data_IF_594471776899
#
_entry.id   IF_594471776899
#
_cell.length_a   1.000
_cell.length_b   1.000
_cell.length_c   1.000
_cell.angle_alpha   90.00
_cell.angle_beta   90.00
_cell.angle_gamma   90.00
#
_symmetry.space_group_name_H-M   'P 1'
#
loop_
_entity.id
_entity.type
_entity.pdbx_description
1 polymer ?
#
# COMPACT_ATOMS: atom_id res chain seq x y z
N UNK A 1 -4.69 14.23 -4.47
CA UNK A 1 -3.91 13.03 -4.50
C UNK A 1 -4.33 12.07 -3.58
N UNK A 2 -5.01 10.80 -4.25
CA UNK A 2 -5.49 9.76 -2.68
C UNK A 2 -4.97 8.09 -2.83
N UNK A 3 -4.83 7.32 -2.18
CA UNK A 3 -4.80 6.11 -2.36
C UNK A 3 -5.97 5.57 -3.24
N UNK A 4 -5.15 4.89 -4.13
CA UNK A 4 -6.23 4.48 -5.16
C UNK A 4 -7.28 3.02 -4.52
N UNK A 5 -7.83 3.25 -4.56
CA UNK A 5 -9.15 2.49 -2.98
C UNK A 5 -9.46 1.19 -4.54
N UNK A 6 -9.63 1.21 -5.57
CA UNK A 6 -9.75 -0.11 -6.24
C UNK A 6 -8.79 -0.84 -6.26
N UNK A 7 -7.45 -0.50 -6.40
CA UNK A 7 -6.25 -1.10 -6.65
C UNK A 7 -5.52 -2.23 -4.97
N UNK A 8 -5.78 -0.68 -3.95
CA UNK A 8 -5.89 -1.08 -2.90
C UNK A 8 -6.90 -2.55 -2.49
N UNK A 9 -7.92 -2.37 -2.69
CA UNK A 9 -9.31 -3.23 -2.55
C UNK A 9 -8.40 -4.90 -3.33
N UNK A 10 -8.24 -4.60 -4.61
CA UNK A 10 -7.12 -5.49 -5.00
C UNK A 10 -6.40 -6.83 -4.51
N UNK A 11 -5.31 -5.35 -4.46
CA UNK A 11 -3.94 -5.73 -3.08
C UNK A 11 -4.62 -7.18 -2.16
N UNK A 12 -5.62 -6.68 -1.71
CA UNK A 12 -6.34 -7.15 -0.05
C UNK A 12 -6.75 -8.41 -0.31
N UNK A 13 -7.64 -8.30 -1.51
CA UNK A 13 -8.62 -9.14 -1.58
C UNK A 13 -7.10 -10.43 -1.93
N UNK A 14 -6.22 -10.44 -2.78
CA UNK A 14 -5.08 -11.37 -3.35
C UNK A 14 -4.22 -11.66 -2.20
N UNK A 15 -4.00 -11.10 -1.23
CA UNK A 15 -3.49 -11.20 0.20
C UNK A 15 -4.31 -12.30 0.48
N UNK A 16 -5.71 -12.08 0.97
CA UNK A 16 -6.89 -13.17 1.17
C UNK A 16 -6.58 -14.52 0.69
N UNK A 17 -6.82 -14.30 -0.39
CA UNK A 17 -6.78 -15.57 -1.25
C UNK A 17 -5.31 -16.55 -1.19
N UNK A 18 -4.54 -16.05 -1.19
CA UNK A 18 -3.34 -16.81 -1.46
C UNK A 18 -2.71 -17.19 -0.21
N UNK A 19 -3.28 -17.35 0.97
CA UNK A 19 -3.26 -17.31 2.32
C UNK A 19 -4.87 -18.60 2.63
N UNK A 20 -5.42 -18.63 1.65
CA UNK A 20 -6.84 -19.54 2.07
C UNK A 20 -6.81 -20.99 2.07
N UNK A 21 -5.67 -21.54 1.80
CA UNK A 21 -5.49 -22.94 2.20
C UNK A 21 -5.00 -23.23 3.25
N UNK A 22 -4.58 -22.15 4.32
CA UNK A 22 -3.32 -22.72 5.29
C UNK A 22 -4.06 -23.05 6.07
N UNK A 23 -3.35 -24.35 6.41
CA UNK A 23 -3.79 -25.04 7.67
C UNK A 23 -3.68 -24.27 9.16
N UNK A 24 -2.72 -23.67 9.30
CA UNK A 24 -2.90 -22.94 10.45
C UNK A 24 -3.25 -21.33 10.62
N UNK A 25 -4.46 -21.47 11.35
CA UNK A 25 -5.30 -19.95 11.32
C UNK A 25 -4.51 -18.71 11.88
N UNK A 26 -3.78 -19.13 12.93
CA UNK A 26 -2.88 -17.61 13.53
C UNK A 26 -1.68 -17.46 12.62
N UNK A 27 -0.83 -18.28 11.64
CA UNK A 27 -0.13 -18.07 10.61
C UNK A 27 -0.41 -17.43 9.42
N UNK A 28 -1.77 -17.96 9.02
CA UNK A 28 -2.84 -17.47 8.30
C UNK A 28 -3.13 -15.88 8.43
N UNK A 29 -3.40 -15.26 9.27
CA UNK A 29 -3.77 -14.07 10.17
C UNK A 29 -2.37 -13.26 9.67
N UNK A 30 -1.34 -13.89 10.51
CA UNK A 30 -0.20 -13.05 10.38
C UNK A 30 0.43 -12.63 9.05
N UNK A 31 0.41 -13.36 8.39
CA UNK A 31 0.64 -13.51 6.62
C UNK A 31 -0.35 -12.88 5.75
N UNK A 32 -1.88 -12.71 6.19
CA UNK A 32 -2.46 -11.66 5.56
C UNK A 32 -2.34 -10.07 6.15
N UNK A 33 -2.12 -10.10 7.14
CA UNK A 33 -1.67 -8.94 7.98
C UNK A 33 -0.42 -7.82 7.22
N UNK A 34 0.19 -9.26 7.62
CA UNK A 34 1.79 -8.25 6.48
C UNK A 34 1.78 -8.20 4.99
N UNK A 35 1.05 -8.86 4.21
CA UNK A 35 0.86 -8.65 2.85
C UNK A 35 -0.04 -7.52 2.51
N UNK A 36 -1.20 -7.09 3.91
CA UNK A 36 -1.86 -5.82 3.48
C UNK A 36 -0.98 -4.84 3.82
N UNK A 37 -0.35 -4.65 4.72
CA UNK A 37 0.54 -4.14 5.35
C UNK A 37 1.79 -3.27 4.14
N UNK A 38 2.23 -4.36 3.71
CA UNK A 38 3.15 -4.11 2.38
C UNK A 38 2.12 -3.58 1.24
N UNK A 39 1.00 -3.57 1.27
CA UNK A 39 -0.11 -3.35 -0.07
C UNK A 39 -0.44 -2.20 0.41
N UNK A 40 -0.29 -1.40 1.76
CA UNK A 40 -0.44 0.21 1.98
C UNK A 40 0.45 0.60 1.66
N UNK A 41 1.37 0.13 2.24
CA UNK A 41 3.17 1.06 2.35
C UNK A 41 3.34 1.67 0.34
N UNK A 42 3.37 0.13 -0.25
CA UNK A 42 3.60 0.39 -1.62
C UNK A 42 2.75 1.97 -2.50
N UNK A 43 1.59 1.55 -2.39
CA UNK A 43 0.30 2.78 -2.26
C UNK A 43 0.70 3.97 -1.91
N UNK A 44 1.09 4.12 -0.80
CA UNK A 44 1.62 4.85 0.20
C UNK A 44 3.09 5.99 -0.75
N UNK A 45 4.21 4.91 -1.26
CA UNK A 45 5.17 5.32 -1.65
C UNK A 45 4.44 5.80 -3.42
N UNK A 46 3.48 5.63 -3.73
CA UNK A 46 3.36 5.83 -5.31
C UNK A 46 2.43 7.23 -5.03
N UNK A 47 1.99 7.96 -4.07
CA UNK A 47 1.66 8.84 -4.01
C UNK A 47 2.75 10.30 -4.23
N UNK A 48 2.44 10.55 -5.70
CA UNK A 48 3.61 11.94 -5.51
C UNK A 48 3.38 12.91 -4.66
N UNK A 49 3.72 14.39 -4.11
CA UNK A 49 3.52 15.18 -3.51
C UNK A 49 4.12 15.89 -4.49
N UNK A 50 3.06 17.37 -4.91
CA UNK A 50 3.11 18.71 -5.81
C UNK A 50 3.46 19.48 -4.17
N UNK A 51 4.98 20.40 -4.50
CA UNK A 51 4.73 21.61 -3.42
C UNK A 51 4.53 22.93 -4.88
N UNK A 52 4.29 23.75 -4.38
CA UNK A 52 4.17 25.14 -5.53
C UNK A 52 4.81 25.88 -4.38
N UNK A 53 5.54 26.69 -4.45
CA UNK A 53 6.32 27.84 -3.98
C UNK A 53 6.22 29.19 -4.89
N UNK A 54 6.02 30.53 -4.14
CA UNK A 54 5.46 31.58 -4.64
C UNK A 54 6.97 31.84 -5.97
N UNK A 55 7.88 30.88 -6.09
CA UNK A 55 9.02 31.29 -6.98
C UNK A 55 8.94 30.36 -8.01
N UNK A 56 7.95 29.09 -8.11
CA UNK A 56 7.74 28.08 -9.42
C UNK A 56 7.47 26.84 -8.54
N UNK A 57 7.18 25.76 -9.55
CA UNK A 57 7.45 24.01 -9.26
C UNK A 57 8.62 23.52 -8.31
N UNK A 58 8.02 22.79 -7.01
CA UNK A 58 9.50 22.65 -6.50
C UNK A 58 9.72 21.14 -6.62
N UNK A 59 10.46 20.27 -7.09
CA UNK A 59 10.20 19.40 -6.56
C UNK A 59 10.49 18.48 -5.40
N UNK A 60 9.68 17.71 -4.47
CA UNK A 60 9.93 17.23 -3.44
C UNK A 60 10.16 16.22 -3.53
N UNK A 61 11.36 15.54 -2.78
CA UNK A 61 12.13 13.94 -2.87
C UNK A 61 11.49 13.73 -1.50
N UNK A 62 10.99 11.96 -2.10
CA UNK A 62 10.18 11.70 -0.72
C UNK A 62 11.99 10.69 -0.13
N UNK A 63 12.05 10.80 1.34
CA UNK A 63 13.17 10.48 1.67
C UNK A 63 12.89 9.45 2.56
N UNK A 64 13.42 7.98 2.47
CA UNK A 64 13.10 6.83 3.00
C UNK A 64 13.90 6.33 4.12
#
# INVERSE_FOLDING_TARGET
MALNKDRLKGKIKKAWMSEADNENAEDFLDKVCEKIASAVIEEIKQITITATCAHGPVNVQKVE
#
